data_IF_965278461724
#
_entry.id   IF_965278461724
#
_cell.length_a   1.000
_cell.length_b   1.000
_cell.length_c   1.000
_cell.angle_alpha   90.00
_cell.angle_beta   90.00
_cell.angle_gamma   90.00
#
_symmetry.space_group_name_H-M   'P 1'
#
loop_
_entity.id
_entity.type
_entity.pdbx_description
1 polymer ?
#
# COMPACT_ATOMS: atom_id res chain seq x y z
N UNK A 1 -74.27 -12.51 -6.92
CA UNK A 1 -72.85 -13.00 -7.23
C UNK A 1 -72.18 -12.86 -8.29
N UNK A 2 -72.44 -11.65 -9.10
CA UNK A 2 -71.66 -10.91 -10.08
C UNK A 2 -70.70 -9.76 -9.70
N UNK A 3 -71.07 -8.78 -8.94
CA UNK A 3 -69.66 -8.04 -8.40
C UNK A 3 -68.61 -8.54 -7.54
N UNK A 4 -69.19 -10.19 -6.48
CA UNK A 4 -67.94 -10.90 -6.37
C UNK A 4 -66.79 -11.08 -7.37
N UNK A 5 -67.47 -11.84 -8.36
CA UNK A 5 -66.57 -11.56 -9.46
C UNK A 5 -65.72 -10.78 -10.58
N UNK A 6 -66.41 -10.00 -10.42
CA UNK A 6 -66.11 -8.53 -11.10
C UNK A 6 -64.42 -7.73 -10.25
N UNK A 7 -64.59 -8.33 -8.82
CA UNK A 7 -63.82 -7.25 -7.99
C UNK A 7 -62.19 -8.25 -7.93
N UNK A 8 -62.45 -9.82 -8.31
CA UNK A 8 -61.61 -10.56 -8.37
C UNK A 8 -60.97 -10.68 -9.49
N UNK A 9 -61.46 -10.25 -10.65
CA UNK A 9 -60.80 -9.90 -11.91
C UNK A 9 -60.19 -8.80 -12.14
N UNK A 10 -60.27 -7.58 -11.42
CA UNK A 10 -59.79 -6.44 -10.98
C UNK A 10 -58.62 -6.55 -9.99
N UNK A 11 -58.74 -7.54 -8.96
CA UNK A 11 -57.60 -7.74 -8.34
C UNK A 11 -56.63 -8.51 -8.60
N UNK A 12 -56.88 -9.68 -9.71
CA UNK A 12 -55.55 -10.51 -10.44
C UNK A 12 -55.04 -9.68 -11.62
N UNK A 13 -56.27 -8.64 -12.08
CA UNK A 13 -55.15 -7.67 -13.03
C UNK A 13 -54.15 -6.57 -12.50
N UNK A 14 -54.39 -6.32 -11.50
CA UNK A 14 -53.60 -5.77 -10.30
C UNK A 14 -52.71 -6.14 -10.31
N UNK A 15 -52.69 -7.58 -10.27
CA UNK A 15 -51.14 -8.53 -9.31
C UNK A 15 -50.12 -8.34 -9.97
N UNK A 16 -51.18 -8.78 -11.88
CA UNK A 16 -50.32 -9.54 -12.94
C UNK A 16 -49.42 -8.07 -12.95
N UNK A 17 -50.02 -6.55 -13.15
CA UNK A 17 -49.43 -5.89 -13.49
C UNK A 17 -48.36 -5.12 -12.63
N UNK A 18 -48.37 -5.65 -11.50
CA UNK A 18 -47.53 -4.98 -10.36
C UNK A 18 -46.67 -5.93 -10.29
N UNK A 19 -46.68 -7.01 -10.72
CA UNK A 19 -45.44 -7.69 -10.79
C UNK A 19 -44.89 -7.92 -12.11
N UNK A 20 -45.34 -7.65 -13.22
CA UNK A 20 -44.21 -7.18 -14.56
C UNK A 20 -43.69 -5.67 -14.06
N UNK A 21 -43.98 -5.11 -13.14
CA UNK A 21 -43.33 -3.86 -13.06
C UNK A 21 -41.88 -4.14 -12.14
N UNK A 22 -42.50 -4.97 -11.16
CA UNK A 22 -41.01 -5.28 -9.98
C UNK A 22 -40.39 -6.41 -11.21
N UNK A 23 -40.49 -6.95 -11.98
CA UNK A 23 -39.65 -8.20 -12.92
C UNK A 23 -38.88 -7.42 -13.96
N UNK A 24 -39.57 -6.30 -14.10
CA UNK A 24 -38.81 -5.47 -15.10
C UNK A 24 -37.76 -4.18 -14.67
N UNK A 25 -37.77 -4.64 -13.35
CA UNK A 25 -36.77 -3.68 -12.55
C UNK A 25 -35.83 -4.76 -12.13
N UNK A 26 -36.00 -5.64 -12.43
CA UNK A 26 -34.74 -6.75 -12.53
C UNK A 26 -33.79 -7.14 -13.47
N UNK A 27 -34.24 -6.15 -14.49
CA UNK A 27 -33.34 -6.60 -16.08
C UNK A 27 -32.12 -5.94 -15.51
N UNK A 28 -30.99 -6.65 -15.78
CA UNK A 28 -29.89 -6.11 -15.21
C UNK A 28 -29.25 -5.63 -16.66
N UNK A 29 -29.72 -4.51 -16.51
CA UNK A 29 -28.63 -3.54 -17.48
C UNK A 29 -28.49 -2.52 -17.00
N UNK A 30 -26.43 -2.71 -16.16
CA UNK A 30 -25.64 -1.60 -15.82
C UNK A 30 -25.97 -0.44 -16.61
N UNK A 31 -25.93 0.59 -16.31
CA UNK A 31 -25.87 1.89 -16.74
C UNK A 31 -24.78 2.13 -17.32
N UNK A 32 -24.75 2.87 -18.28
CA UNK A 32 -23.49 3.79 -18.95
C UNK A 32 -22.61 4.17 -17.97
N UNK A 33 -23.55 4.99 -16.99
CA UNK A 33 -22.51 5.76 -16.18
C UNK A 33 -22.01 4.67 -15.27
N UNK A 34 -22.59 3.51 -14.44
CA UNK A 34 -22.12 2.81 -13.95
C UNK A 34 -20.79 2.25 -14.93
N UNK A 35 -20.72 1.59 -15.90
CA UNK A 35 -19.52 1.22 -16.77
C UNK A 35 -18.64 2.26 -16.56
N UNK A 36 -18.58 3.78 -16.63
CA UNK A 36 -17.52 4.56 -16.65
C UNK A 36 -17.07 4.79 -15.50
N UNK A 37 -18.01 4.30 -14.16
CA UNK A 37 -17.41 4.67 -12.99
C UNK A 37 -16.55 3.46 -13.06
N UNK A 38 -16.75 1.94 -13.28
CA UNK A 38 -15.77 0.77 -13.13
C UNK A 38 -14.86 1.36 -13.81
N UNK A 39 -15.00 1.44 -15.02
CA UNK A 39 -13.56 2.04 -16.13
C UNK A 39 -12.52 2.97 -15.12
N UNK A 40 -13.14 3.85 -14.95
CA UNK A 40 -12.47 4.98 -13.71
C UNK A 40 -11.83 4.11 -12.97
N UNK A 41 -12.40 3.52 -11.91
CA UNK A 41 -11.97 2.82 -11.01
C UNK A 41 -10.85 1.93 -11.12
N UNK A 42 -10.96 1.22 -12.11
CA UNK A 42 -9.65 0.26 -13.01
C UNK A 42 -8.50 1.40 -13.12
N UNK A 43 -8.90 2.19 -13.63
CA UNK A 43 -7.72 3.47 -14.26
C UNK A 43 -7.10 3.63 -12.69
N UNK A 44 -7.69 4.00 -11.80
CA UNK A 44 -7.28 4.69 -10.55
C UNK A 44 -6.43 3.31 -9.46
N UNK A 45 -6.75 2.02 -9.74
CA UNK A 45 -6.34 0.93 -8.81
C UNK A 45 -5.20 0.66 -9.95
N UNK A 46 -5.22 1.02 -11.16
CA UNK A 46 -3.67 0.88 -11.74
C UNK A 46 -2.64 1.58 -11.42
N UNK A 47 -3.16 3.04 -11.31
CA UNK A 47 -2.34 4.10 -10.91
C UNK A 47 -1.48 4.39 -9.64
N UNK A 48 -2.51 3.56 -8.94
CA UNK A 48 -2.33 3.50 -7.53
C UNK A 48 -1.39 1.88 -7.39
N UNK A 49 -1.44 1.29 -7.90
CA UNK A 49 -0.26 -0.05 -7.73
C UNK A 49 0.81 0.11 -8.60
N UNK A 50 1.23 1.29 -10.00
CA UNK A 50 2.56 1.51 -10.13
C UNK A 50 3.14 2.35 -9.27
N UNK A 51 2.27 3.50 -8.81
CA UNK A 51 2.80 4.21 -7.72
C UNK A 51 3.26 3.31 -6.36
N UNK A 52 2.22 2.22 -5.71
CA UNK A 52 3.26 1.38 -4.82
C UNK A 52 4.26 1.30 -4.99
N UNK A 53 4.56 0.06 -6.48
CA UNK A 53 5.98 -0.53 -7.02
C UNK A 53 7.07 0.55 -6.84
N UNK A 54 6.26 1.64 -7.24
CA UNK A 54 7.55 2.90 -7.11
C UNK A 54 8.07 2.99 -5.59
N UNK A 55 7.24 3.19 -5.37
CA UNK A 55 7.54 3.67 -3.58
C UNK A 55 8.12 2.56 -3.00
N UNK A 56 7.70 1.12 -3.47
CA UNK A 56 8.04 -0.08 -2.67
C UNK A 56 9.87 -0.24 -3.03
N UNK A 57 10.38 0.45 -4.32
CA UNK A 57 11.41 0.26 -4.91
C UNK A 57 12.23 1.75 -4.27
N UNK A 58 11.88 2.51 -4.43
CA UNK A 58 12.46 3.79 -3.59
C UNK A 58 12.84 3.93 -2.20
N UNK A 59 11.35 2.93 -1.30
CA UNK A 59 11.99 2.70 0.08
C UNK A 59 13.13 2.06 0.24
N UNK A 60 13.09 0.45 -0.61
CA UNK A 60 14.24 -0.95 -0.49
C UNK A 60 15.87 -0.43 -1.05
N UNK A 61 15.64 0.98 -1.88
CA UNK A 61 17.15 2.18 -2.30
C UNK A 61 17.32 2.50 -1.22
N UNK A 62 16.66 3.37 -0.44
CA UNK A 62 16.96 3.93 0.68
C UNK A 62 17.49 3.27 2.19
N UNK A 63 16.76 2.13 2.18
CA UNK A 63 16.88 1.41 3.18
C UNK A 63 18.38 0.66 2.86
N UNK A 64 18.92 0.68 1.68
CA UNK A 64 20.46 -0.19 1.31
C UNK A 64 21.42 1.06 1.97
N UNK A 65 20.94 2.09 1.54
CA UNK A 65 21.55 3.61 1.81
C UNK A 65 21.86 3.38 3.17
N UNK A 66 20.87 3.63 4.17
CA UNK A 66 21.00 3.90 5.61
C UNK A 66 21.82 2.74 6.13
N UNK A 67 21.38 1.37 5.30
CA UNK A 67 22.37 0.51 6.08
C UNK A 67 23.85 0.48 5.56
N UNK A 68 23.87 0.98 4.37
CA UNK A 68 25.62 1.35 4.41
C UNK A 68 26.20 2.49 5.03
N UNK A 69 25.23 3.59 5.17
CA UNK A 69 26.16 4.45 5.54
C UNK A 69 26.14 4.66 7.17
N UNK A 70 25.24 3.56 7.79
CA UNK A 70 25.45 3.12 9.25
C UNK A 70 26.76 2.42 9.37
N UNK A 71 27.35 1.40 8.65
CA UNK A 71 28.38 0.87 8.70
C UNK A 71 29.43 1.55 8.32
N UNK A 72 29.66 2.17 7.62
CA UNK A 72 30.72 3.28 7.32
C UNK A 72 30.96 4.37 8.14
N UNK A 73 29.82 4.41 9.13
CA UNK A 73 30.00 5.68 10.21
C UNK A 73 30.30 4.57 11.54
N UNK A 74 29.88 3.51 11.64
CA UNK A 74 30.68 2.24 12.59
C UNK A 74 32.39 2.20 12.29
N UNK A 75 32.42 2.07 11.22
CA UNK A 75 33.62 1.46 11.05
C UNK A 75 35.23 3.25 11.51
N UNK A 76 34.42 3.80 10.94
CA UNK A 76 35.19 5.52 11.33
C UNK A 76 35.27 5.43 12.75
N UNK A 77 34.22 5.10 13.69
CA UNK A 77 34.02 5.32 14.55
C UNK A 77 34.94 4.70 15.48
N UNK A 78 34.79 3.27 15.41
CA UNK A 78 35.94 2.05 15.62
C UNK A 78 37.08 2.36 15.25
N UNK A 79 37.83 2.96 14.12
CA UNK A 79 39.16 3.04 14.00
C UNK A 79 39.96 4.64 14.75
N UNK A 80 38.32 5.75 14.75
CA UNK A 80 39.02 7.17 15.66
C UNK A 80 39.07 6.06 17.28
N UNK A 81 38.95 5.24 17.67
CA UNK A 81 38.21 5.02 19.10
C UNK A 81 39.98 4.40 19.12
N UNK A 82 40.24 3.18 18.32
CA UNK A 82 41.87 2.64 18.43
C UNK A 82 42.70 3.62 18.05
N UNK A 83 42.89 5.29 17.43
CA UNK A 83 43.73 5.87 17.04
C UNK A 83 43.57 6.94 18.69
N UNK A 84 42.48 7.33 19.21
CA UNK A 84 42.17 7.59 20.42
C UNK A 84 43.03 6.92 21.53
N UNK A 85 42.80 5.51 21.45
CA UNK A 85 43.02 4.86 22.61
C UNK A 85 45.07 4.43 22.54
N UNK A 86 45.25 4.33 20.98
CA UNK A 86 47.40 4.27 20.81
C UNK A 86 47.64 5.73 21.41
N UNK A 87 46.93 6.84 20.95
CA UNK A 87 47.30 7.97 21.61
C UNK A 87 47.57 8.58 23.04
N UNK A 88 46.43 7.65 23.61
CA UNK A 88 46.77 7.91 25.06
C UNK A 88 47.28 7.34 25.85
N UNK A 89 48.31 5.91 24.82
CA UNK A 89 49.58 5.56 25.17
C UNK A 89 50.73 5.69 25.45
N UNK A 90 50.37 7.25 24.38
CA UNK A 90 51.78 7.69 23.68
C UNK A 90 52.02 8.42 25.36
N UNK A 91 53.67 8.72 25.68
CA UNK A 91 54.92 8.30 24.58
C UNK A 91 55.50 6.46 24.81
N UNK A 92 54.62 6.15 26.00
CA UNK A 92 54.61 4.98 26.79
C UNK A 92 54.19 3.63 26.08
N UNK A 93 53.84 3.90 24.86
CA UNK A 93 53.53 2.30 24.21
C UNK A 93 54.52 1.44 24.13
N UNK A 94 55.67 1.38 24.28
CA UNK A 94 56.99 0.47 24.15
C UNK A 94 57.63 -0.16 25.68
N UNK A 95 56.67 -0.56 26.25
CA UNK A 95 57.61 -0.77 27.43
C UNK A 95 59.06 -1.81 27.78
N UNK A 96 59.35 -1.65 26.70
CA UNK A 96 60.59 -2.13 26.34
C UNK A 96 61.52 -1.45 25.58
N UNK A 97 61.85 0.13 25.85
CA UNK A 97 62.02 0.83 24.56
C UNK A 97 63.17 1.71 25.80
N UNK A 98 64.57 1.04 25.64
CA UNK A 98 65.72 2.24 26.03
C UNK A 98 65.96 2.87 25.31
N UNK A 99 66.53 4.12 25.10
CA UNK A 99 67.21 4.25 24.22
C UNK A 99 68.69 4.40 24.27
N UNK A 100 69.32 3.46 23.47
CA UNK A 100 70.58 3.50 23.70
C UNK A 100 71.49 5.00 23.67
N UNK A 101 72.65 5.36 24.48
CA UNK A 101 73.20 6.81 24.73
C UNK A 101 74.18 6.94 23.86
#
# INVERSE_FOLDING_TARGET
>A
MKFKKMGSLISLTFVIVAGSIILSSCTCKISEEQLSKIAEMRRQEKTLNSEITTQQSAKAKLDREVQTRTAEANDCNSKRNIIKQRLSAWPNIWPDYTPQP
#
